data_IF_812232655902
#
_entry.id   IF_812232655902
#
_cell.length_a   1.000
_cell.length_b   1.000
_cell.length_c   1.000
_cell.angle_alpha   90.00
_cell.angle_beta   90.00
_cell.angle_gamma   90.00
#
_symmetry.space_group_name_H-M   'P 1'
#
loop_
_entity.id
_entity.type
_entity.pdbx_description
1 polymer ?
#
# COMPACT_ATOMS: atom_id res chain seq x y z
N UNK A 1 -15.08 4.02 21.80
CA UNK A 1 -16.09 4.91 20.96
C UNK A 1 -15.35 5.58 20.05
N UNK A 2 -15.36 5.92 19.12
CA UNK A 2 -14.96 7.02 18.36
C UNK A 2 -15.17 8.46 18.86
N UNK A 3 -14.17 9.01 19.43
CA UNK A 3 -14.42 10.41 19.82
C UNK A 3 -14.51 11.45 18.57
N UNK A 4 -15.47 12.75 18.67
CA UNK A 4 -15.60 13.66 17.40
C UNK A 4 -14.39 14.27 16.66
N UNK A 5 -13.69 14.44 18.07
CA UNK A 5 -12.51 15.03 17.62
C UNK A 5 -11.20 14.27 16.24
N UNK A 6 -11.48 13.01 16.83
CA UNK A 6 -10.87 11.50 15.82
C UNK A 6 -11.61 11.96 14.83
N UNK A 7 -12.26 11.80 14.30
CA UNK A 7 -13.80 11.86 13.28
C UNK A 7 -13.52 12.95 12.28
N UNK A 8 -13.18 14.19 12.94
CA UNK A 8 -12.58 15.09 12.27
C UNK A 8 -11.33 15.23 12.14
N UNK A 9 -10.29 14.66 12.29
CA UNK A 9 -9.41 14.74 12.13
C UNK A 9 -8.95 13.28 10.93
N UNK A 10 -9.97 12.25 11.33
CA UNK A 10 -9.43 11.01 9.99
C UNK A 10 -10.06 11.79 9.17
N UNK A 11 -11.28 12.36 9.56
CA UNK A 11 -12.15 12.89 8.22
C UNK A 11 -11.03 13.60 6.91
N UNK A 12 -10.17 15.43 8.07
CA UNK A 12 -9.31 15.81 7.22
C UNK A 12 -7.79 15.32 6.75
N UNK A 13 -7.81 14.24 7.52
CA UNK A 13 -6.59 13.76 6.69
C UNK A 13 -6.91 13.01 5.48
N UNK A 14 -8.00 12.72 4.97
CA UNK A 14 -8.38 11.47 4.25
C UNK A 14 -8.67 12.56 3.36
N UNK A 15 -8.88 14.08 3.31
CA UNK A 15 -9.54 15.06 2.35
C UNK A 15 -7.96 15.29 1.92
N UNK A 16 -6.88 15.69 2.88
CA UNK A 16 -5.14 16.10 2.63
C UNK A 16 -4.69 14.51 1.67
N UNK A 17 -5.10 13.49 2.21
CA UNK A 17 -4.28 12.37 1.90
C UNK A 17 -4.69 12.05 0.14
N UNK A 18 -5.18 12.65 -0.82
CA UNK A 18 -5.66 12.38 -1.62
C UNK A 18 -5.28 14.32 -2.59
N UNK A 19 -5.03 14.99 -1.95
CA UNK A 19 -4.97 16.08 -2.15
C UNK A 19 -3.25 15.49 -2.70
N UNK A 20 -2.55 15.70 -1.32
CA UNK A 20 -0.92 14.53 -1.50
C UNK A 20 -1.08 13.65 -2.76
N UNK A 21 -1.40 12.94 -3.17
CA UNK A 21 -0.84 12.00 -3.96
C UNK A 21 -1.53 12.57 -5.36
N UNK A 22 -2.28 13.31 -5.45
CA UNK A 22 -2.16 14.41 -6.56
C UNK A 22 -1.14 15.60 -7.17
N UNK A 23 -0.75 15.85 -5.76
CA UNK A 23 0.15 17.26 -6.36
C UNK A 23 1.15 16.92 -5.78
N UNK A 24 1.99 17.14 -3.87
CA UNK A 24 2.96 17.15 -3.03
C UNK A 24 3.73 15.85 -3.44
N UNK A 25 2.80 14.54 -3.50
CA UNK A 25 3.79 13.04 -3.22
C UNK A 25 4.24 13.28 -2.34
N UNK A 26 4.11 13.18 -1.20
CA UNK A 26 4.85 13.27 0.22
C UNK A 26 4.72 12.29 0.93
N UNK A 27 4.26 11.20 -0.07
CA UNK A 27 3.96 10.21 0.85
C UNK A 27 3.03 9.57 1.75
N UNK A 28 2.45 11.11 2.24
CA UNK A 28 1.20 10.90 2.95
C UNK A 28 0.15 10.29 2.64
N UNK A 29 -0.22 10.53 0.77
CA UNK A 29 -0.89 9.05 0.31
C UNK A 29 -1.16 7.89 0.07
N UNK A 30 0.04 7.29 0.96
CA UNK A 30 0.19 6.09 1.19
C UNK A 30 -0.58 5.04 1.91
N UNK A 31 -1.24 3.63 2.35
CA UNK A 31 -1.96 3.28 3.17
C UNK A 31 -0.89 3.01 4.27
N UNK A 32 0.19 2.77 4.46
CA UNK A 32 1.31 2.73 5.56
C UNK A 32 1.11 4.26 5.89
N UNK A 33 1.34 5.42 5.58
CA UNK A 33 1.13 6.23 6.35
C UNK A 33 -0.04 6.71 6.76
N UNK A 34 -1.27 6.27 5.92
CA UNK A 34 -2.90 6.28 6.86
C UNK A 34 -2.87 5.57 7.84
N UNK A 35 -2.70 4.29 8.05
CA UNK A 35 -2.30 3.19 9.03
C UNK A 35 -1.59 4.38 10.13
N UNK A 36 -0.58 5.05 9.98
CA UNK A 36 0.57 5.09 11.31
C UNK A 36 -0.41 6.79 11.46
N UNK A 37 -0.64 7.43 10.94
CA UNK A 37 -1.63 8.48 11.04
C UNK A 37 -3.10 8.04 12.61
N UNK A 38 -3.33 7.04 11.46
CA UNK A 38 -4.71 6.64 12.29
C UNK A 38 -4.56 6.15 13.40
N UNK A 39 -3.44 5.26 13.79
CA UNK A 39 -3.19 4.59 14.84
C UNK A 39 -2.96 5.63 16.03
N UNK A 40 -2.03 6.72 15.33
CA UNK A 40 -1.53 7.99 16.29
C UNK A 40 -2.61 8.00 16.97
N UNK A 41 -3.72 8.75 15.67
CA UNK A 41 -4.83 9.58 16.24
C UNK A 41 -5.89 8.22 17.31
N UNK A 42 -5.85 6.84 17.10
CA UNK A 42 -6.92 6.00 17.91
C UNK A 42 -5.75 5.56 19.35
N UNK A 43 -5.05 5.81 19.22
CA UNK A 43 -3.85 6.02 20.16
C UNK A 43 -3.28 4.11 20.35
N UNK A 44 -3.19 3.20 19.16
CA UNK A 44 -2.68 2.27 18.94
C UNK A 44 -2.13 2.25 17.43
N UNK A 45 -0.43 2.58 17.71
CA UNK A 45 0.22 2.69 16.92
C UNK A 45 0.82 1.00 16.21
N UNK A 46 0.57 0.61 16.82
CA UNK A 46 0.94 -0.70 16.46
C UNK A 46 -0.13 -1.64 15.73
N UNK A 47 -1.33 -1.60 16.10
CA UNK A 47 -2.34 -1.93 14.94
C UNK A 47 -2.38 -1.25 14.10
N UNK A 48 -2.28 0.53 13.79
CA UNK A 48 -2.47 1.14 13.10
C UNK A 48 -0.91 0.59 11.96
N UNK A 49 0.12 0.59 12.25
CA UNK A 49 0.99 0.45 11.23
C UNK A 49 0.74 -1.23 10.61
N UNK A 50 -0.05 -2.08 11.32
CA UNK A 50 0.15 -3.75 10.49
C UNK A 50 -1.46 -3.35 9.73
N UNK A 51 -2.21 -3.02 10.35
CA UNK A 51 -3.39 -2.83 9.17
C UNK A 51 -2.87 -1.99 7.87
N UNK A 52 -2.27 -0.56 8.08
CA UNK A 52 -2.14 0.13 6.88
C UNK A 52 -0.65 -0.57 5.93
N UNK A 53 0.26 -1.58 6.63
CA UNK A 53 1.51 -1.89 5.81
C UNK A 53 0.90 -3.05 5.20
N UNK A 54 -0.66 -4.19 6.02
CA UNK A 54 -0.70 -4.97 5.08
C UNK A 54 -1.60 -4.27 3.85
N UNK A 55 -2.42 -3.50 3.73
CA UNK A 55 -2.90 -2.66 2.68
C UNK A 55 -1.94 -2.48 1.88
N UNK A 56 -0.92 -1.58 1.99
CA UNK A 56 0.48 -1.38 1.42
C UNK A 56 0.46 -2.64 0.67
N UNK A 57 0.91 -3.85 0.99
CA UNK A 57 1.18 -4.82 0.07
C UNK A 57 0.34 -5.00 -0.89
N UNK A 58 -1.42 -4.77 -0.73
CA UNK A 58 -2.12 -5.02 -1.85
C UNK A 58 -1.91 -4.16 -2.70
N UNK A 59 -1.82 -2.81 -2.68
CA UNK A 59 -1.66 -1.71 -3.74
C UNK A 59 -0.15 -1.91 -4.43
N UNK A 60 0.48 -2.46 -4.16
CA UNK A 60 1.90 -2.88 -4.75
C UNK A 60 1.25 -3.33 -6.69
N UNK A 61 1.77 -2.70 -7.06
CA UNK A 61 1.80 -2.63 -8.60
C UNK A 61 0.17 -1.72 -8.70
N UNK A 62 -0.47 -1.67 -8.46
CA UNK A 62 -1.62 -0.76 -8.53
C UNK A 62 -2.19 0.13 -8.66
N UNK A 63 -1.71 0.99 -10.05
CA UNK A 63 -1.54 2.26 -9.95
C UNK A 63 -2.49 3.13 -11.26
N UNK A 64 -2.70 4.59 -11.32
CA UNK A 64 -3.66 4.82 -12.03
C UNK A 64 -3.16 4.82 -13.38
N UNK A 65 -3.45 4.31 -14.46
CA UNK A 65 -2.97 4.05 -15.84
C UNK A 65 -3.97 4.98 -16.99
N UNK A 66 -3.68 5.92 -17.50
CA UNK A 66 -4.82 6.45 -18.67
C UNK A 66 -6.09 7.14 -18.15
N UNK A 67 -6.05 7.28 -17.02
CA UNK A 67 -7.12 7.81 -16.11
C UNK A 67 -7.76 6.79 -15.18
N UNK A 68 -8.04 5.72 -15.58
CA UNK A 68 -8.44 4.65 -14.54
C UNK A 68 -8.27 4.87 -13.01
N UNK A 69 -9.41 4.59 -12.32
CA UNK A 69 -9.38 4.71 -10.98
C UNK A 69 -8.67 3.51 -10.41
N UNK A 70 -8.11 3.24 -9.19
CA UNK A 70 -7.53 2.47 -9.04
C UNK A 70 -8.13 2.22 -7.11
N UNK A 71 -8.32 1.15 -6.67
CA UNK A 71 -8.51 0.50 -5.26
C UNK A 71 -8.08 1.93 -4.38
N UNK A 72 -9.06 2.27 -3.04
CA UNK A 72 -8.45 3.06 -2.24
C UNK A 72 -8.20 2.84 -1.22
N UNK A 73 -7.40 1.90 -1.20
CA UNK A 73 -6.58 1.77 0.15
C UNK A 73 -6.04 2.21 1.25
N UNK A 74 -6.45 3.20 1.12
CA UNK A 74 -5.90 4.39 1.93
C UNK A 74 -6.75 4.88 3.05
N UNK A 75 -8.61 5.08 2.29
CA UNK A 75 -9.21 5.22 2.99
C UNK A 75 -9.41 4.22 3.99
N UNK A 76 -9.51 2.87 3.27
CA UNK A 76 -9.74 1.49 3.26
C UNK A 76 -8.86 1.18 5.07
N UNK A 77 -7.10 1.46 4.88
CA UNK A 77 -6.62 1.76 6.21
C UNK A 77 -6.80 2.58 7.35
N UNK A 78 -7.25 3.83 6.80
CA UNK A 78 -8.18 4.78 7.70
C UNK A 78 -9.19 4.15 8.44
N UNK A 79 -9.71 3.70 7.70
CA UNK A 79 -11.58 2.78 8.42
C UNK A 79 -10.76 1.57 9.23
N UNK A 80 -10.52 0.78 8.81
CA UNK A 80 -9.75 -0.66 9.22
C UNK A 80 -9.08 -0.11 10.40
N UNK A 81 -8.50 0.58 10.27
CA UNK A 81 -7.27 0.90 11.90
C UNK A 81 -8.49 1.57 12.79
N UNK A 82 -9.10 2.65 12.86
CA UNK A 82 -10.31 3.00 12.96
C UNK A 82 -11.52 2.37 13.96
N UNK A 83 -11.89 1.47 13.11
CA UNK A 83 -12.98 0.46 13.79
C UNK A 83 -12.24 -0.85 14.21
N UNK A 84 -10.78 -1.52 13.98
CA UNK A 84 -10.10 -2.28 14.80
C UNK A 84 -9.94 -1.72 16.08
N UNK A 85 -9.44 -0.27 16.20
CA UNK A 85 -9.01 -0.44 17.71
C UNK A 85 -10.30 -0.04 18.18
N UNK A 86 -11.33 1.04 18.03
CA UNK A 86 -12.44 1.23 18.56
C UNK A 86 -13.54 0.19 18.80
N UNK A 87 -13.58 -1.25 18.11
CA UNK A 87 -13.93 -2.46 18.77
C UNK A 87 -13.63 -3.11 19.06
N UNK A 88 -11.93 -3.72 19.18
CA UNK A 88 -11.21 -4.47 19.54
C UNK A 88 -11.14 -5.38 18.36
N UNK A 89 -11.09 -5.42 17.55
CA UNK A 89 -11.47 -6.05 16.45
C UNK A 89 -9.92 -6.39 15.62
N UNK A 90 -10.11 -7.76 15.68
CA UNK A 90 -8.47 -8.74 15.67
C UNK A 90 -7.94 -7.76 13.70
N UNK A 91 -6.66 -7.23 13.73
CA UNK A 91 -6.36 -6.56 12.89
C UNK A 91 -6.48 -7.40 11.60
N UNK A 92 -6.14 -8.36 11.76
CA UNK A 92 -6.31 -9.30 10.12
C UNK A 92 -7.82 -9.46 9.36
N UNK A 93 -8.81 -9.60 10.55
CA UNK A 93 -10.25 -9.58 10.28
C UNK A 93 -10.43 -8.68 10.02
N UNK A 94 -9.76 -6.92 10.55
CA UNK A 94 -10.58 -5.70 9.99
C UNK A 94 -9.90 -5.16 9.11
N UNK A 95 -8.85 -6.13 7.77
CA UNK A 95 -7.97 -5.27 6.84
C UNK A 95 -8.98 -6.18 5.72
N UNK A 96 -9.68 -7.18 6.08
CA UNK A 96 -10.43 -8.23 5.36
C UNK A 96 -11.95 -8.08 5.48
N UNK A 97 -12.16 -7.70 6.54
CA UNK A 97 -13.88 -7.20 6.60
C UNK A 97 -13.79 -6.04 6.36
N UNK A 98 -13.28 -5.36 6.63
CA UNK A 98 -13.51 -3.43 6.61
C UNK A 98 -12.53 -3.23 5.35
N UNK A 99 -11.22 -3.41 5.32
CA UNK A 99 -10.12 -2.29 4.91
C UNK A 99 -10.53 -2.64 3.38
N UNK A 100 -10.52 -4.13 2.59
CA UNK A 100 -10.46 -4.37 1.23
C UNK A 100 -11.42 -4.07 1.09
N UNK A 101 -12.79 -4.80 0.88
CA UNK A 101 -13.81 -3.78 0.73
C UNK A 101 -14.52 -2.44 0.34
N UNK A 102 -14.35 -2.17 1.60
CA UNK A 102 -14.19 -0.36 1.92
C UNK A 102 -13.39 0.39 0.50
N UNK A 103 -11.90 -0.27 0.78
CA UNK A 103 -10.77 0.50 -0.64
C UNK A 103 -11.57 0.15 -1.97
N UNK A 104 -12.34 -0.71 -1.90
CA UNK A 104 -13.05 -1.48 -3.61
C UNK A 104 -13.96 -0.30 -3.29
N UNK A 105 -14.63 -0.47 -2.41
CA UNK A 105 -16.32 0.81 -2.76
C UNK A 105 -15.71 2.06 -3.05
N UNK A 106 -14.56 2.49 -2.46
CA UNK A 106 -14.57 3.82 -2.95
C UNK A 106 -13.53 4.27 -4.20
N UNK A 107 -13.51 2.76 -4.72
CA UNK A 107 -13.48 3.13 -6.32
C UNK A 107 -14.60 4.00 -6.96
N UNK A 108 -15.73 4.16 -6.35
CA UNK A 108 -16.94 4.72 -7.05
C UNK A 108 -17.22 5.93 -6.53
N UNK A 109 -16.68 6.50 -5.86
CA UNK A 109 -16.48 8.00 -5.13
C UNK A 109 -15.30 8.49 -5.71
N UNK A 110 -13.91 7.12 -5.97
CA UNK A 110 -12.74 8.08 -7.16
C UNK A 110 -13.07 8.66 -8.57
N UNK A 111 -14.37 7.85 -8.71
CA UNK A 111 -14.66 7.97 -10.50
C UNK A 111 -15.95 9.42 -9.94
N UNK A 112 -16.67 9.48 -9.35
CA UNK A 112 -17.67 10.55 -9.39
C UNK A 112 -16.86 11.55 -9.18
N UNK A 113 -15.47 12.05 -8.07
CA UNK A 113 -14.74 13.00 -8.07
C UNK A 113 -14.07 13.39 -9.10
N UNK A 114 -13.69 13.01 -9.52
CA UNK A 114 -12.83 12.90 -11.37
C UNK A 114 -14.12 13.47 -12.38
N UNK A 115 -15.22 12.81 -12.41
CA UNK A 115 -16.32 13.26 -13.68
C UNK A 115 -16.43 15.01 -12.65
N UNK A 116 -16.80 14.99 -11.50
CA UNK A 116 -16.66 16.71 -11.36
C UNK A 116 -15.84 17.48 -11.40
N UNK A 117 -14.75 16.93 -11.96
CA UNK A 117 -14.07 18.02 -12.26
C UNK A 117 -13.74 18.88 -13.47
N UNK A 118 -14.81 17.82 -14.59
CA UNK A 118 -15.20 18.37 -15.81
C UNK A 118 -15.07 19.42 -15.76
N UNK A 119 -16.46 19.84 -14.89
CA UNK A 119 -17.27 21.25 -14.20
C UNK A 119 -16.19 21.83 -14.41
N UNK A 120 -15.07 22.13 -13.56
CA UNK A 120 -14.08 22.91 -13.46
C UNK A 120 -13.14 23.21 -14.92
N UNK A 121 -13.08 22.27 -15.27
CA UNK A 121 -12.25 22.00 -16.77
C UNK A 121 -12.90 23.10 -17.61
N UNK A 122 -14.42 23.00 -17.89
CA UNK A 122 -15.02 24.19 -18.81
C UNK A 122 -15.28 25.53 -18.76
N UNK A 123 -15.28 25.34 -16.87
CA UNK A 123 -15.02 27.30 -16.42
C UNK A 123 -13.38 27.64 -16.68
N UNK A 124 -12.75 27.16 -16.71
CA UNK A 124 -11.05 27.12 -17.24
C UNK A 124 -11.19 27.56 -18.46
N UNK A 125 -11.62 26.92 -19.09
CA UNK A 125 -11.58 27.12 -20.77
C UNK A 125 -12.41 28.79 -21.18
N UNK A 126 -13.35 28.16 -20.68
CA UNK A 126 -14.64 30.44 -20.29
C UNK A 126 -13.70 31.52 -19.87
N UNK A 127 -12.70 30.86 -19.13
CA UNK A 127 -11.72 31.66 -18.34
C UNK A 127 -10.58 32.07 -19.34
N UNK A 128 -9.64 31.04 -20.19
CA UNK A 128 -9.04 31.20 -20.82
C UNK A 128 -9.32 32.29 -22.06
N UNK A 129 -10.71 31.97 -22.37
CA UNK A 129 -11.11 32.98 -23.99
C UNK A 129 -11.26 34.27 -23.29
N UNK A 130 -11.72 34.39 -22.18
CA UNK A 130 -11.75 36.01 -21.38
C UNK A 130 -10.08 36.52 -21.12
N UNK A 131 -9.06 35.49 -21.11
CA UNK A 131 -7.58 36.08 -20.81
C UNK A 131 -7.37 36.35 -19.28
N UNK A 132 -8.70 35.69 -18.45
CA UNK A 132 -8.74 36.23 -16.98
C UNK A 132 -8.17 34.94 -16.30
N UNK A 133 -6.61 35.56 -15.67
CA UNK A 133 -6.08 34.52 -15.37
C UNK A 133 -6.09 34.33 -13.85
N UNK A 134 -6.72 34.89 -12.93
CA UNK A 134 -7.45 35.13 -11.44
C UNK A 134 -7.98 33.85 -11.28
N UNK A 135 -9.12 34.05 -12.69
CA UNK A 135 -10.02 32.88 -12.48
C UNK A 135 -9.76 31.43 -12.60
N UNK A 136 -8.50 31.59 -13.69
CA UNK A 136 -8.24 30.51 -13.82
C UNK A 136 -7.38 29.62 -12.90
N UNK A 137 -6.45 30.28 -11.86
CA UNK A 137 -5.77 29.75 -10.83
C UNK A 137 -7.25 29.84 -9.81
N UNK A 138 -8.34 29.98 -9.37
CA UNK A 138 -9.44 29.72 -8.21
C UNK A 138 -9.78 28.90 -8.67
N UNK A 139 -10.39 28.20 -10.06
CA UNK A 139 -10.72 27.26 -11.04
C UNK A 139 -9.99 26.31 -10.74
N UNK A 140 -8.92 26.39 -10.67
CA UNK A 140 -7.61 25.37 -10.66
C UNK A 140 -7.73 24.70 -9.08
N UNK A 141 -7.49 25.43 -7.98
CA UNK A 141 -7.96 25.40 -6.73
C UNK A 141 -9.43 24.62 -6.37
N UNK A 142 -10.24 25.24 -6.38
CA UNK A 142 -11.18 25.13 -6.47
C UNK A 142 -11.59 23.35 -7.05
N UNK A 143 -11.03 23.24 -8.12
CA UNK A 143 -10.65 21.52 -8.82
C UNK A 143 -10.63 20.53 -7.46
N UNK A 144 -9.42 20.79 -6.56
CA UNK A 144 -9.11 20.17 -5.09
C UNK A 144 -10.06 20.11 -4.48
N UNK A 145 -11.43 20.58 -4.37
CA UNK A 145 -12.42 20.32 -3.54
C UNK A 145 -13.11 19.28 -3.97
N UNK A 146 -13.63 18.64 -4.99
CA UNK A 146 -14.42 17.26 -5.39
C UNK A 146 -13.59 16.01 -5.28
N UNK A 147 -12.05 16.28 -5.65
CA UNK A 147 -11.23 15.32 -5.05
C UNK A 147 -11.25 14.62 -3.46
N UNK A 148 -10.49 15.98 -2.41
CA UNK A 148 -11.17 16.43 -0.88
C UNK A 148 -12.34 15.25 -0.96
N UNK A 149 -13.49 15.92 -1.22
CA UNK A 149 -14.48 15.13 -0.90
C UNK A 149 -15.02 14.21 -1.03
N UNK A 150 -14.43 14.03 -2.19
CA UNK A 150 -14.56 12.11 -2.75
C UNK A 150 -14.12 11.42 -1.59
N UNK A 151 -13.26 11.36 -1.00
CA UNK A 151 -12.52 11.13 0.47
C UNK A 151 -13.06 11.19 1.86
N UNK A 152 -13.23 12.50 2.00
CA UNK A 152 -13.76 12.66 3.37
C UNK A 152 -15.45 12.63 3.17
N UNK A 153 -16.11 13.02 2.35
CA UNK A 153 -17.42 12.76 3.03
C UNK A 153 -17.84 10.92 3.21
N UNK A 154 -17.20 10.06 2.38
CA UNK A 154 -17.24 8.91 2.59
C UNK A 154 -16.84 8.23 3.92
N UNK A 155 -15.53 8.65 4.53
CA UNK A 155 -15.13 8.75 5.28
C UNK A 155 -15.67 9.26 6.54
N UNK A 156 -15.80 10.18 6.62
CA UNK A 156 -17.02 11.08 7.69
C UNK A 156 -18.15 9.81 7.99
N UNK A 157 -18.79 9.53 7.25
CA UNK A 157 -20.30 9.10 7.14
C UNK A 157 -19.86 7.61 7.75
N UNK A 158 -18.81 7.04 7.36
CA UNK A 158 -18.33 5.57 7.99
C UNK A 158 -17.93 5.35 9.23
N UNK A 159 -17.22 6.83 9.64
CA UNK A 159 -16.98 6.80 10.94
C UNK A 159 -18.16 7.42 12.02
N UNK A 160 -18.97 7.80 11.37
CA UNK A 160 -19.86 8.45 12.46
C UNK A 160 -21.18 7.49 12.39
N UNK A 161 -21.32 7.06 11.23
CA UNK A 161 -22.85 6.25 11.18
C UNK A 161 -22.52 4.50 10.87
N UNK A 162 -21.24 4.33 10.54
CA UNK A 162 -20.89 2.95 10.56
C UNK A 162 -20.34 1.97 11.73
N UNK A 163 -20.52 2.83 12.79
CA UNK A 163 -20.18 1.69 14.34
C UNK A 163 -21.28 0.51 14.48
N UNK A 164 -22.50 0.62 14.15
CA UNK A 164 -23.49 -0.22 14.04
C UNK A 164 -23.55 -1.07 12.92
N UNK A 165 -23.12 -0.65 11.87
CA UNK A 165 -23.07 -1.57 10.75
C UNK A 165 -21.88 -2.80 11.48
N UNK A 166 -20.75 -2.15 11.44
CA UNK A 166 -19.58 -2.56 11.86
C UNK A 166 -19.68 -3.71 13.03
N UNK A 167 -20.09 -2.99 14.52
CA UNK A 167 -20.81 -4.22 15.44
C UNK A 167 -21.32 -4.93 15.46
N UNK A 168 -23.02 -4.79 14.13
CA UNK A 168 -23.44 -6.09 13.67
C UNK A 168 -22.73 -7.23 13.01
N UNK A 169 -21.58 -6.81 12.03
CA UNK A 169 -21.16 -7.64 11.35
C UNK A 169 -20.47 -8.28 12.28
N UNK A 170 -19.61 -8.07 13.58
CA UNK A 170 -18.52 -8.48 13.90
C UNK A 170 -19.39 -9.23 15.18
N UNK A 171 -20.18 -8.90 15.34
CA UNK A 171 -21.09 -9.83 16.21
C UNK A 171 -21.71 -11.19 15.30
N UNK A 172 -22.20 -10.76 14.31
CA UNK A 172 -22.69 -11.88 13.49
C UNK A 172 -21.49 -13.38 13.02
N UNK A 173 -19.88 -12.58 12.95
CA UNK A 173 -18.62 -13.05 12.40
C UNK A 173 -18.70 -13.73 13.75
N UNK A 174 -18.61 -13.63 14.81
CA UNK A 174 -18.39 -14.46 16.10
C UNK A 174 -19.14 -15.11 16.72
N UNK A 175 -20.56 -15.28 16.05
CA UNK A 175 -21.50 -16.35 16.03
C UNK A 175 -20.55 -18.27 15.98
N UNK A 176 -21.17 -19.17 16.45
CA UNK A 176 -19.71 -20.40 16.71
C UNK A 176 -20.39 -21.30 15.20
N UNK A 177 -21.56 -20.74 14.34
CA UNK A 177 -21.75 -20.98 13.55
C UNK A 177 -21.26 -20.59 11.99
N UNK A 178 -20.74 -19.07 12.22
CA UNK A 178 -19.86 -18.29 11.13
C UNK A 178 -18.64 -18.36 11.33
N UNK A 179 -17.78 -19.02 12.64
CA UNK A 179 -16.64 -18.85 12.79
C UNK A 179 -15.46 -19.36 11.53
N UNK A 180 -16.30 -20.04 10.81
CA UNK A 180 -15.03 -20.86 9.40
C UNK A 180 -15.18 -19.44 8.58
N UNK A 181 -15.85 -18.84 8.36
CA UNK A 181 -16.06 -17.13 7.70
C UNK A 181 -14.79 -16.24 8.48
N UNK A 182 -15.24 -16.36 9.41
CA UNK A 182 -13.68 -15.38 10.50
C UNK A 182 -12.54 -16.27 9.90
N UNK A 183 -12.07 -17.22 9.77
CA UNK A 183 -11.39 -18.23 9.51
C UNK A 183 -11.12 -17.91 8.02
N UNK A 184 -12.05 -17.99 7.08
CA UNK A 184 -11.90 -18.28 5.46
C UNK A 184 -11.34 -16.63 5.31
N UNK A 185 -12.04 -15.49 6.13
CA UNK A 185 -11.19 -14.35 5.60
C UNK A 185 -9.90 -13.71 6.36
N UNK A 186 -9.53 -14.07 7.41
CA UNK A 186 -8.16 -13.94 8.04
C UNK A 186 -7.06 -14.95 6.49
N UNK A 187 -7.67 -15.99 6.73
CA UNK A 187 -6.88 -16.73 4.91
C UNK A 187 -6.80 -15.72 4.16
N UNK A 188 -8.12 -15.24 3.91
CA UNK A 188 -8.08 -14.29 2.60
C UNK A 188 -6.92 -13.04 2.75
N UNK A 189 -6.94 -12.72 3.70
CA UNK A 189 -6.10 -11.42 4.61
C UNK A 189 -4.75 -11.11 4.41
N UNK A 190 -4.35 -12.70 4.57
CA UNK A 190 -3.17 -13.48 4.40
C UNK A 190 -2.29 -13.45 3.28
N UNK A 191 -3.71 -13.61 2.40
CA UNK A 191 -3.16 -13.97 0.81
C UNK A 191 -2.96 -12.75 -0.19
N UNK A 192 -3.43 -11.75 0.40
CA UNK A 192 -3.94 -10.70 0.08
C UNK A 192 -2.43 -9.99 -0.41
N UNK A 193 -1.17 -9.64 -0.05
CA UNK A 193 0.27 -9.71 -0.60
C UNK A 193 0.42 -10.50 -1.67
N UNK A 194 0.14 -11.29 -2.07
CA UNK A 194 0.47 -12.24 -3.13
C UNK A 194 -0.27 -11.31 -4.64
N UNK A 195 -1.34 -11.13 -4.47
CA UNK A 195 -2.30 -10.54 -5.32
C UNK A 195 -1.44 -9.61 -5.10
N UNK A 196 -1.15 -8.26 -4.74
CA UNK A 196 -0.24 -6.76 -5.14
C UNK A 196 1.15 -7.51 -5.72
N UNK A 197 1.70 -8.43 -5.24
CA UNK A 197 3.27 -8.64 -6.23
C UNK A 197 2.34 -9.47 -7.40
N UNK A 198 1.73 -10.24 -7.25
CA UNK A 198 1.38 -10.36 -9.11
C UNK A 198 0.67 -9.35 -9.79
N UNK A 199 -0.05 -8.49 -9.56
CA UNK A 199 0.06 -7.35 -10.30
C UNK A 199 1.10 -6.27 -10.79
N UNK A 200 2.15 -6.11 -9.55
CA UNK A 200 3.38 -5.61 -9.76
C UNK A 200 4.72 -6.72 -10.86
N UNK A 201 4.09 -7.46 -10.80
CA UNK A 201 4.89 -8.73 -11.48
C UNK A 201 4.23 -8.73 -12.70
N UNK A 202 3.12 -8.61 -13.30
CA UNK A 202 2.36 -8.63 -14.22
C UNK A 202 2.54 -6.95 -15.43
N UNK A 203 3.20 -6.02 -14.69
CA UNK A 203 3.84 -4.79 -15.11
C UNK A 203 5.06 -4.91 -15.59
N UNK A 204 6.30 -5.67 -15.04
CA UNK A 204 7.10 -5.98 -15.33
C UNK A 204 7.54 -6.89 -16.78
N UNK A 205 9.09 -6.47 -17.35
CA UNK A 205 9.10 -7.07 -18.39
C UNK A 205 9.51 -8.74 -17.77
N UNK A 206 8.82 -9.46 -16.98
CA UNK A 206 9.20 -10.98 -16.53
C UNK A 206 10.26 -11.75 -17.66
N UNK A 207 9.05 -11.97 -18.71
CA UNK A 207 9.51 -13.22 -20.03
C UNK A 207 11.02 -12.74 -20.65
N UNK A 208 11.83 -11.67 -20.65
CA UNK A 208 13.12 -11.14 -21.14
C UNK A 208 13.77 -11.44 -19.82
N UNK A 209 13.63 -11.26 -18.42
CA UNK A 209 14.39 -10.79 -17.21
C UNK A 209 14.06 -12.22 -15.91
N UNK A 210 13.78 -13.23 -16.89
CA UNK A 210 13.16 -14.01 -15.71
C UNK A 210 14.21 -14.44 -14.90
N UNK A 211 15.57 -14.87 -15.15
CA UNK A 211 16.62 -15.50 -14.32
C UNK A 211 16.94 -14.49 -13.42
N UNK A 212 16.86 -12.85 -13.50
CA UNK A 212 16.47 -12.30 -12.28
C UNK A 212 15.77 -12.41 -11.34
N UNK A 213 14.57 -12.75 -11.35
CA UNK A 213 13.43 -12.62 -10.73
C UNK A 213 13.59 -13.96 -10.22
N UNK A 214 14.38 -14.82 -10.78
CA UNK A 214 14.55 -16.55 -10.43
C UNK A 214 15.54 -16.57 -9.51
N UNK A 215 17.04 -16.19 -9.49
CA UNK A 215 18.03 -15.38 -8.61
C UNK A 215 17.80 -14.79 -7.24
N UNK A 216 16.81 -13.65 -7.43
CA UNK A 216 16.63 -12.56 -6.49
C UNK A 216 15.58 -13.75 -5.86
N UNK A 217 14.71 -14.18 -5.68
CA UNK A 217 13.75 -15.51 -5.09
C UNK A 217 14.58 -16.73 -4.54
N UNK A 218 15.64 -17.14 -5.39
CA UNK A 218 16.60 -18.37 -4.59
C UNK A 218 17.15 -17.45 -3.80
N UNK A 219 17.83 -16.65 -3.91
CA UNK A 219 19.04 -16.17 -2.47
C UNK A 219 18.04 -15.25 -1.40
N UNK A 220 17.05 -15.42 -1.86
CA UNK A 220 15.77 -14.78 -0.85
C UNK A 220 15.35 -15.67 -0.06
N UNK A 221 15.12 -16.85 -0.49
CA UNK A 221 14.88 -18.26 -0.17
C UNK A 221 16.02 -18.76 0.91
N UNK A 222 16.84 -18.69 0.74
CA UNK A 222 18.18 -19.60 1.00
C UNK A 222 18.99 -18.66 2.59
N UNK A 223 18.27 -17.32 2.19
CA UNK A 223 19.04 -16.21 3.62
C UNK A 223 17.85 -16.12 4.28
N UNK A 224 16.53 -16.70 3.78
CA UNK A 224 15.25 -16.66 4.94
C UNK A 224 15.40 -17.55 5.88
N UNK A 225 15.79 -18.86 5.28
CA UNK A 225 16.21 -20.15 5.88
C UNK A 225 17.28 -20.15 7.34
N UNK A 226 18.08 -19.55 6.40
CA UNK A 226 19.91 -19.26 7.27
C UNK A 226 19.60 -18.31 8.73
N UNK A 227 18.53 -17.11 8.47
CA UNK A 227 18.50 -15.93 9.68
C UNK A 227 17.33 -16.82 10.07
N UNK A 228 16.39 -17.60 10.08
CA UNK A 228 15.20 -18.38 10.72
C UNK A 228 15.84 -18.90 11.63
N UNK A 229 16.96 -19.83 10.85
CA UNK A 229 17.45 -21.16 11.92
C UNK A 229 18.26 -20.28 12.99
N UNK A 230 19.26 -19.13 12.54
CA UNK A 230 19.85 -18.62 13.67
C UNK A 230 18.96 -17.59 15.00
N UNK A 231 18.07 -17.26 14.25
CA UNK A 231 17.21 -16.92 15.25
C UNK A 231 16.59 -18.04 16.17
N UNK A 232 15.78 -18.63 15.84
CA UNK A 232 15.30 -19.69 16.50
C UNK A 232 16.84 -20.76 17.66
N UNK A 233 17.67 -20.45 16.90
CA UNK A 233 18.84 -20.94 18.05
C UNK A 233 19.14 -19.90 18.97
N UNK A 234 19.12 -18.52 19.08
CA UNK A 234 19.06 -17.20 19.62
C UNK A 234 17.92 -17.68 20.82
N UNK A 235 16.60 -18.00 19.86
CA UNK A 235 15.62 -18.10 20.98
C UNK A 235 15.78 -19.47 21.49
N UNK A 236 16.42 -20.35 21.25
CA UNK A 236 16.69 -21.54 22.83
C UNK A 236 17.69 -21.29 23.44
N UNK A 237 19.07 -20.89 22.78
CA UNK A 237 20.15 -20.22 24.06
C UNK A 237 19.31 -19.55 25.12
N UNK A 238 18.56 -17.95 24.35
CA UNK A 238 17.89 -17.23 25.52
C UNK A 238 16.83 -18.05 26.47
N UNK A 239 16.28 -19.19 26.19
CA UNK A 239 15.70 -19.52 26.76
C UNK A 239 15.85 -21.52 28.20
N UNK A 240 17.33 -21.01 27.70
CA UNK A 240 18.14 -22.11 28.47
C UNK A 240 18.76 -21.20 28.96
N UNK A 241 19.37 -19.92 28.95
CA UNK A 241 19.45 -18.95 30.07
C UNK A 241 18.74 -18.35 31.08
N UNK A 242 17.15 -18.07 30.78
CA UNK A 242 16.06 -17.98 31.71
C UNK A 242 15.82 -18.94 32.72
N UNK A 243 16.26 -20.29 32.25
CA UNK A 243 16.42 -21.26 33.12
C UNK A 243 17.53 -21.20 34.31
N UNK A 244 18.67 -20.08 34.36
CA UNK A 244 19.70 -20.50 35.27
C UNK A 244 19.33 -19.43 36.29
N UNK A 245 19.97 -19.83 37.57
CA UNK A 245 19.82 -18.81 38.66
C UNK A 245 20.47 -17.70 38.11
N UNK A 246 19.72 -16.11 38.84
CA UNK A 246 19.75 -15.35 38.54
C UNK A 246 21.34 -14.73 38.87
N UNK A 247 22.19 -15.10 39.32
CA UNK A 247 23.18 -15.13 40.79
C UNK A 247 24.59 -15.17 39.34
N UNK A 248 24.38 -16.21 38.48
CA UNK A 248 25.11 -16.90 37.68
C UNK A 248 25.54 -15.44 36.57
N UNK A 249 25.02 -14.29 36.47
CA UNK A 249 25.42 -13.18 36.06
C UNK A 249 25.73 -13.02 34.39
N UNK A 250 24.79 -14.27 33.64
CA UNK A 250 25.01 -14.47 32.24
C UNK A 250 24.14 -14.26 31.58
N UNK A 251 23.68 -12.89 30.78
CA UNK A 251 22.98 -12.26 30.02
C UNK A 251 23.07 -12.28 28.40
N UNK A 252 22.16 -13.02 28.16
CA UNK A 252 21.96 -13.02 26.65
C UNK A 252 21.16 -12.37 25.88
N UNK A 253 21.63 -11.37 24.97
CA UNK A 253 20.75 -10.07 24.89
C UNK A 253 20.70 -11.03 23.13
N UNK A 254 19.90 -11.45 22.70
CA UNK A 254 18.91 -11.89 21.97
C UNK A 254 18.58 -10.59 20.86
N UNK A 255 19.61 -10.20 19.81
CA UNK A 255 19.61 -9.12 18.63
C UNK A 255 19.30 -9.75 17.20
N UNK A 256 19.28 -10.90 17.18
CA UNK A 256 19.04 -11.59 15.45
C UNK A 256 17.85 -10.77 14.78
N UNK A 257 18.21 -10.24 13.89
CA UNK A 257 17.46 -9.48 13.17
C UNK A 257 17.12 -10.36 11.67
N UNK A 258 15.72 -10.15 11.61
CA UNK A 258 15.40 -11.23 10.52
C UNK A 258 15.84 -10.48 9.09
N UNK A 259 15.67 -11.34 8.00
CA UNK A 259 16.48 -10.57 6.58
C UNK A 259 16.31 -9.90 6.25
N UNK A 260 17.29 -8.34 6.09
CA UNK A 260 16.87 -7.18 5.77
C UNK A 260 16.60 -7.12 4.44
N UNK A 261 15.26 -6.47 3.89
CA UNK A 261 14.50 -6.64 2.53
C UNK A 261 15.04 -5.34 1.81
N UNK A 262 15.65 -4.31 2.20
CA UNK A 262 16.89 -3.25 2.09
C UNK A 262 17.98 -3.73 1.49
N UNK A 263 18.51 -4.51 2.30
CA UNK A 263 19.91 -5.55 1.76
C UNK A 263 19.31 -6.08 0.62
N UNK A 264 18.35 -6.94 0.51
CA UNK A 264 17.88 -7.25 -0.85
C UNK A 264 17.82 -6.59 -1.80
N UNK A 265 17.52 -5.54 -1.79
CA UNK A 265 16.99 -4.40 -2.52
C UNK A 265 18.47 -3.96 -3.17
N UNK A 266 19.22 -3.62 -2.35
CA UNK A 266 20.44 -3.47 -3.03
C UNK A 266 20.87 -3.85 -3.24
N UNK A 267 21.21 -5.51 -3.62
CA UNK A 267 21.81 -6.59 -4.22
C UNK A 267 20.88 -6.05 -5.65
N UNK A 268 19.92 -6.65 -5.62
CA UNK A 268 19.16 -6.15 -7.07
C UNK A 268 19.43 -5.25 -7.88
N UNK A 269 19.73 -3.87 -6.85
CA UNK A 269 20.00 -2.71 -7.66
C UNK A 269 21.42 -2.81 -8.33
N UNK A 270 21.97 -3.58 -7.85
CA UNK A 270 24.11 -3.64 -8.28
C UNK A 270 23.78 -4.47 -9.43
N UNK A 271 23.33 -5.47 -9.49
CA UNK A 271 22.77 -6.51 -10.29
C UNK A 271 22.54 -5.62 -11.28
N UNK A 272 21.30 -4.74 -11.61
CA UNK A 272 20.82 -4.05 -13.02
C UNK A 272 21.65 -3.24 -12.88
N UNK A 273 22.50 -2.43 -12.65
CA UNK A 273 23.74 -1.58 -12.55
C UNK A 273 25.14 -2.12 -13.27
N UNK A 274 24.84 -3.30 -13.10
CA UNK A 274 25.72 -3.94 -14.12
C UNK A 274 25.48 -4.57 -15.36
N UNK A 275 24.25 -5.22 -15.39
CA UNK A 275 23.66 -5.66 -16.25
C UNK A 275 23.35 -4.94 -17.04
N UNK A 276 22.87 -3.25 -16.77
CA UNK A 276 22.68 -1.94 -18.18
C UNK A 276 24.17 -1.71 -18.33
N UNK A 277 25.36 -1.59 -17.30
CA UNK A 277 26.51 -1.00 -17.99
C UNK A 277 27.37 -2.42 -18.83
N UNK A 278 26.89 -3.27 -18.56
CA UNK A 278 27.24 -4.82 -19.74
C UNK A 278 26.49 -4.37 -20.60
N UNK A 279 25.18 -4.10 -20.96
CA UNK A 279 24.38 -3.90 -22.21
C UNK A 279 25.38 -2.68 -22.80
N UNK A 280 25.56 -1.90 -22.37
CA UNK A 280 26.36 -0.33 -23.34
C UNK A 280 27.51 -1.11 -23.71
N UNK A 281 27.79 -1.58 -22.96
CA UNK A 281 29.65 -1.61 -23.80
C UNK A 281 29.56 -2.99 -25.11
N UNK A 282 28.37 -3.82 -25.15
CA UNK A 282 28.09 -4.54 -26.24
C UNK A 282 27.79 -3.55 -27.69
N UNK A 283 27.30 -3.04 -26.75
CA UNK A 283 26.73 -1.78 -28.19
C UNK A 283 27.74 -0.82 -28.53
N UNK A 284 28.98 -0.45 -27.82
CA UNK A 284 29.78 0.29 -28.29
C UNK A 284 31.00 -1.03 -28.67
N UNK A 285 30.64 -2.02 -28.62
CA UNK A 285 31.69 -2.75 -28.89
C UNK A 285 32.17 -3.44 -30.42
N UNK A 286 30.37 -3.41 -31.60
CA UNK A 286 29.92 -3.83 -32.20
C UNK A 286 30.86 -3.10 -33.18
N UNK A 287 31.68 -3.40 -34.05
CA UNK A 287 32.45 -3.13 -35.35
C UNK A 287 31.12 -2.63 -36.12
N UNK A 288 31.25 -1.28 -36.75
CA UNK A 288 30.56 -0.41 -37.96
C UNK A 288 30.91 -1.57 -39.03
N UNK A 289 29.95 -2.24 -39.29
CA UNK A 289 29.44 -2.67 -41.20
C UNK A 289 28.82 -1.81 -41.58
N UNK A 290 29.64 -1.29 -42.38
CA UNK A 290 28.65 -0.61 -43.45
C UNK A 290 27.73 -2.13 -44.38
N UNK A 291 26.88 -2.01 -44.15
CA UNK A 291 26.04 -2.70 -44.98
C UNK A 291 24.55 -2.04 -44.79
N UNK A 292 24.14 -1.95 -46.54
CA UNK A 292 23.21 -1.05 -46.64
C UNK A 292 22.00 -1.05 -45.85
N UNK A 293 21.27 -0.39 -46.21
CA UNK A 293 19.72 -0.34 -46.36
C UNK A 293 19.04 -1.33 -46.64
N UNK A 294 18.43 -2.00 -45.52
CA UNK A 294 17.48 -2.92 -45.41
C UNK A 294 16.09 -2.28 -44.81
N UNK A 295 14.94 -2.45 -44.58
CA UNK A 295 13.56 -1.65 -44.56
C UNK A 295 13.51 -2.16 -43.29
N UNK A 296 12.67 -0.81 -42.56
CA UNK A 296 12.13 -1.09 -41.10
C UNK A 296 10.69 -1.66 -41.61
N UNK A 297 10.42 -2.93 -41.09
CA UNK A 297 9.02 -3.51 -41.10
C UNK A 297 8.50 -2.89 -40.06
N UNK A 298 7.79 -2.31 -39.61
CA UNK A 298 6.54 -1.66 -38.75
C UNK A 298 5.40 -3.28 -38.24
N UNK A 299 5.86 -3.79 -37.27
CA UNK A 299 5.54 -4.69 -36.48
C UNK A 299 4.73 -3.98 -34.98
N UNK A 300 4.24 -3.14 -34.75
CA UNK A 300 3.34 -3.08 -33.61
C UNK A 300 1.86 -3.77 -34.07
N UNK A 301 2.18 -4.92 -33.35
CA UNK A 301 0.59 -5.76 -32.44
C UNK A 301 0.79 -6.85 -31.27
#
# INVERSE_FOLDING_TARGET
MIQWWQVLLLTLYSAYQICDELTIVSSAGSPIFAGFITGLVMGDLKTGLLIGSALQLVVLGVGTFGGASRIDATSGAVLATAFSVAKGIDPEIAISTIGVPVAGLLVYTDILGRFTTTYFAHRVDAAVERFDYKAIERNYLLGALPWALSRALPVFLALVFGGSLVEAMVTAIELPQYKWIAAGLTLAARMLPGLGFAILLHYLPLKRNLHYLAAGFGITAMLTVLYGNVSSLGGAVAGIIGTLPADAGIEFVNNFKGLSMIGIAIIGILLAVLHYQNARRTVVAAPVSNVESGEIEDDEI
#
